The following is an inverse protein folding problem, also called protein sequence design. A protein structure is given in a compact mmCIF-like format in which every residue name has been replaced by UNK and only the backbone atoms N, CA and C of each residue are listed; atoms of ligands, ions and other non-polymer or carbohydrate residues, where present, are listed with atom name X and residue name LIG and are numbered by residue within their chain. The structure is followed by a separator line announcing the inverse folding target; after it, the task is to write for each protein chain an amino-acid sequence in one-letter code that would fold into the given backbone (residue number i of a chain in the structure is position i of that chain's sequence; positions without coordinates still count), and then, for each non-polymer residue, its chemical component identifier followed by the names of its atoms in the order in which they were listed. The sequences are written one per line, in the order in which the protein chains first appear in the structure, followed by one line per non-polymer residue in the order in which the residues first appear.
data_IF_320448551781
#
_entry.id   IF_320448551781
#
_cell.length_a   1.000
_cell.length_b   1.000
_cell.length_c   1.000
_cell.angle_alpha   90.00
_cell.angle_beta   90.00
_cell.angle_gamma   90.00
#
_symmetry.space_group_name_H-M   'P 1'
#
loop_
_entity.id
_entity.type
_entity.pdbx_description
1 polymer ?
#
# COMPACT_ATOMS: atom_id res chain seq x y z
N UNK A 1 -2.64 22.83 6.43
CA UNK A 1 -1.48 22.87 5.04
C UNK A 1 -1.28 24.20 5.02
N UNK A 2 -1.78 25.60 5.62
CA UNK A 2 -0.79 26.62 5.47
C UNK A 2 0.44 26.22 6.11
N UNK A 3 1.05 25.47 7.07
CA UNK A 3 2.53 25.61 8.07
C UNK A 3 3.07 24.55 6.31
N UNK A 4 2.42 24.21 5.89
CA UNK A 4 3.26 22.88 4.84
C UNK A 4 3.98 21.65 5.37
N UNK A 5 3.28 21.44 6.80
CA UNK A 5 3.57 19.86 7.25
C UNK A 5 2.38 18.88 7.12
N UNK A 6 1.59 19.24 6.22
CA UNK A 6 0.62 18.03 5.70
C UNK A 6 1.34 17.08 4.93
N UNK A 7 1.18 15.77 5.85
CA UNK A 7 1.25 14.95 4.23
C UNK A 7 2.69 14.07 5.15
N UNK A 8 3.48 12.92 4.52
CA UNK A 8 4.43 11.54 4.43
C UNK A 8 5.76 12.75 4.29
N UNK A 9 6.52 13.22 5.07
CA UNK A 9 8.00 13.34 4.82
C UNK A 9 8.73 12.76 3.49
N UNK A 10 8.95 11.33 4.00
CA UNK A 10 9.03 10.27 2.82
C UNK A 10 8.46 9.99 1.82
N UNK A 11 7.53 9.97 1.54
CA UNK A 11 6.58 10.28 0.21
C UNK A 11 6.89 11.37 -0.40
N UNK A 12 7.03 12.41 0.29
CA UNK A 12 7.80 13.71 -0.40
C UNK A 12 8.95 13.50 -1.13
N UNK A 13 10.17 13.51 -0.29
CA UNK A 13 10.73 13.14 -0.72
C UNK A 13 10.85 11.52 -2.03
N UNK A 14 10.31 10.56 -2.14
CA UNK A 14 9.97 9.98 -3.03
C UNK A 14 9.38 10.61 -4.06
N UNK A 15 8.50 11.40 -4.35
CA UNK A 15 7.55 12.18 -5.12
C UNK A 15 8.34 13.10 -5.56
N UNK A 16 9.46 13.90 -5.26
CA UNK A 16 10.95 14.78 -5.54
C UNK A 16 11.61 13.63 -6.54
N UNK A 17 12.26 12.48 -5.68
CA UNK A 17 13.02 11.73 -6.59
C UNK A 17 12.61 10.85 -8.08
N UNK A 18 11.45 10.79 -7.73
CA UNK A 18 10.63 9.24 -8.68
C UNK A 18 10.12 10.65 -10.00
N UNK A 19 9.66 11.45 -9.52
CA UNK A 19 9.15 12.38 -10.48
C UNK A 19 8.33 11.35 -11.34
N UNK A 20 7.42 10.51 -10.73
CA UNK A 20 6.59 9.86 -11.62
C UNK A 20 5.04 10.66 -12.18
N UNK A 21 4.56 10.23 -13.66
CA UNK A 21 3.53 10.58 -14.07
C UNK A 21 2.18 10.76 -13.23
N UNK A 22 1.89 9.76 -12.54
CA UNK A 22 1.13 9.82 -11.55
C UNK A 22 1.15 9.32 -9.87
N UNK A 23 0.50 10.57 -8.86
CA UNK A 23 0.65 9.98 -7.69
C UNK A 23 -0.29 9.76 -7.68
N UNK A 24 -0.70 8.54 -6.93
CA UNK A 24 -2.11 8.13 -6.03
C UNK A 24 -2.07 8.34 -4.24
N UNK A 25 -2.90 8.97 -3.77
CA UNK A 25 -2.87 9.37 -2.38
C UNK A 25 -3.87 8.66 -1.57
N UNK A 26 -4.50 8.96 -0.14
CA UNK A 26 -5.44 8.35 -0.07
C UNK A 26 -5.26 9.05 1.84
N UNK A 27 -6.01 8.45 2.72
CA UNK A 27 -6.14 7.99 4.13
C UNK A 27 -6.67 9.70 5.14
N UNK A 28 -6.71 11.06 4.07
CA UNK A 28 -7.36 12.63 4.76
C UNK A 28 -8.54 12.48 4.28
N UNK A 29 -9.88 11.38 4.00
CA UNK A 29 -11.08 11.51 3.60
C UNK A 29 -11.33 12.40 2.83
N UNK A 30 -10.37 12.79 1.60
CA UNK A 30 -10.84 14.53 1.22
C UNK A 30 -10.50 13.83 -0.48
N UNK A 31 -11.36 13.80 -1.57
CA UNK A 31 -10.95 14.14 -3.26
C UNK A 31 -9.72 15.12 -3.17
N UNK A 32 -9.10 15.15 -3.43
CA UNK A 32 -7.55 16.28 -4.13
C UNK A 32 -7.01 15.82 -5.01
N UNK A 33 -6.95 16.68 -6.00
CA UNK A 33 -6.56 16.74 -7.25
C UNK A 33 -5.15 17.53 -7.49
N UNK A 34 -3.82 17.69 -7.47
CA UNK A 34 -3.06 18.68 -8.07
C UNK A 34 -2.14 18.37 -8.74
N UNK A 35 -1.69 19.60 -9.58
CA UNK A 35 -0.20 19.15 -10.40
C UNK A 35 1.18 18.99 -9.84
N UNK A 36 2.31 18.34 -10.04
CA UNK A 36 3.41 19.02 -8.91
C UNK A 36 4.51 18.90 -10.00
N UNK A 37 4.80 20.25 -10.53
CA UNK A 37 6.05 20.80 -11.11
C UNK A 37 7.38 20.46 -10.65
N UNK A 38 8.44 19.73 -10.99
CA UNK A 38 9.39 19.09 -11.26
C UNK A 38 10.06 19.86 -11.47
N UNK A 39 10.94 20.92 -11.02
CA UNK A 39 11.74 22.12 -11.19
C UNK A 39 10.94 22.71 -12.94
N UNK A 40 11.92 24.05 -13.37
CA UNK A 40 11.65 24.92 -14.34
C UNK A 40 11.53 23.95 -15.78
N UNK A 41 10.45 24.18 -16.43
CA UNK A 41 9.78 23.16 -17.74
C UNK A 41 10.15 21.32 -17.35
N UNK A 42 10.18 20.96 -16.23
CA UNK A 42 10.60 19.83 -15.96
C UNK A 42 9.47 18.95 -15.96
N UNK A 43 9.04 17.73 -15.62
CA UNK A 43 8.14 16.72 -15.75
C UNK A 43 7.10 16.98 -14.66
N UNK A 44 5.72 17.14 -15.20
CA UNK A 44 4.85 16.98 -14.42
C UNK A 44 4.05 15.98 -13.33
N UNK A 45 4.08 15.73 -12.42
CA UNK A 45 3.09 14.61 -11.82
C UNK A 45 2.00 14.95 -11.32
N UNK A 46 1.09 14.40 -11.78
CA UNK A 46 -0.68 14.35 -11.71
C UNK A 46 -0.88 13.55 -9.96
N UNK A 47 -0.99 14.34 -9.43
CA UNK A 47 -1.21 13.92 -7.86
C UNK A 47 -2.96 13.78 -7.90
N UNK A 48 -3.36 12.67 -7.20
CA UNK A 48 -4.32 12.48 -6.98
C UNK A 48 -4.97 11.68 -5.49
N UNK A 49 -5.76 12.43 -4.57
CA UNK A 49 -5.94 11.61 -3.00
C UNK A 49 -7.59 11.32 -3.48
N UNK A 50 -7.78 10.17 -2.70
CA UNK A 50 -8.98 10.15 -2.96
C UNK A 50 -9.54 9.45 -1.68
N UNK A 51 -10.97 10.25 -1.75
CA UNK A 51 -11.97 9.91 -0.29
C UNK A 51 -12.10 8.45 -0.05
N UNK A 52 -12.66 8.30 1.97
CA UNK A 52 -13.27 7.17 2.06
C UNK A 52 -14.75 6.35 1.05
N UNK A 53 -14.28 4.96 1.24
CA UNK A 53 -15.23 4.63 -0.23
C UNK A 53 -17.22 4.44 1.35
N UNK A 54 -17.29 6.00 1.32
CA UNK A 54 -18.45 5.81 2.17
C UNK A 54 -19.87 6.81 1.14
N UNK A 55 -20.99 6.55 0.98
CA UNK A 55 -22.11 7.01 0.90
C UNK A 55 -21.64 8.80 0.41
N UNK A 56 -22.03 8.94 -0.89
CA UNK A 56 -21.98 10.54 -1.35
C UNK A 56 -20.76 10.84 -1.38
N UNK A 57 -19.58 10.32 -0.65
CA UNK A 57 -18.31 10.56 -1.12
C UNK A 57 -17.29 10.32 -2.54
N UNK A 58 -16.22 11.33 -3.16
CA UNK A 58 -15.82 10.86 -3.90
C UNK A 58 -14.47 9.72 -3.98
N UNK A 59 -14.75 8.80 -3.98
CA UNK A 59 -13.57 7.35 -3.18
C UNK A 59 -13.34 6.97 -4.51
N UNK A 60 -13.88 6.59 -5.75
CA UNK A 60 -13.48 6.07 -7.42
C UNK A 60 -13.29 7.17 -8.38
N UNK A 61 -12.23 7.01 -9.22
CA UNK A 61 -11.46 7.51 -9.97
C UNK A 61 -11.30 6.62 -10.96
N UNK A 62 -11.73 6.55 -12.70
CA UNK A 62 -11.33 5.89 -13.61
C UNK A 62 -10.04 6.86 -14.14
N UNK A 63 -9.41 6.20 -14.87
CA UNK A 63 -8.21 6.70 -15.33
C UNK A 63 -7.50 5.90 -16.53
N UNK A 64 -7.53 6.91 -17.83
CA UNK A 64 -7.51 6.40 -18.93
C UNK A 64 -5.76 6.22 -19.02
N UNK A 65 -4.95 5.18 -19.63
CA UNK A 65 -3.62 5.07 -19.76
C UNK A 65 -3.15 4.29 -21.36
N UNK A 66 -2.65 5.49 -21.81
CA UNK A 66 -2.58 5.08 -23.41
C UNK A 66 -1.28 3.77 -23.35
N UNK A 67 -1.44 2.56 -24.06
CA UNK A 67 -0.87 1.71 -23.67
C UNK A 67 -0.55 0.83 -25.46
N UNK A 68 0.73 0.06 -25.53
CA UNK A 68 1.14 -0.43 -26.30
C UNK A 68 0.12 -1.92 -26.84
N UNK A 69 -0.08 -2.15 -28.31
CA UNK A 69 -0.58 -3.52 -28.24
C UNK A 69 -0.29 -4.96 -26.96
N UNK A 70 -1.30 -5.33 -26.61
CA UNK A 70 -1.01 -6.36 -25.64
C UNK A 70 -0.54 -7.45 -25.96
N UNK A 71 -0.66 -8.75 -25.07
CA UNK A 71 -1.16 -8.57 -23.96
C UNK A 71 -0.60 -7.76 -22.78
N UNK A 72 -1.44 -7.53 -21.58
CA UNK A 72 -1.00 -6.59 -20.31
C UNK A 72 -1.14 -8.23 -19.05
N UNK A 73 0.27 -8.28 -18.86
CA UNK A 73 0.46 -9.04 -17.84
C UNK A 73 1.00 -8.64 -16.66
N UNK A 74 1.34 -8.93 -15.33
CA UNK A 74 1.72 -8.39 -14.03
C UNK A 74 2.99 -9.54 -14.25
N UNK A 75 4.42 -8.75 -13.92
CA UNK A 75 5.33 -8.86 -14.08
C UNK A 75 6.38 -8.34 -13.05
N UNK A 76 7.31 -9.14 -12.51
CA UNK A 76 8.21 -8.41 -11.10
C UNK A 76 8.96 -7.79 -11.86
N UNK A 77 9.49 -6.63 -11.08
CA UNK A 77 10.45 -5.43 -11.51
C UNK A 77 11.52 -5.92 -10.74
N UNK A 78 12.19 -5.73 -11.32
CA UNK A 78 13.81 -6.34 -11.62
C UNK A 78 14.69 -5.12 -10.39
N UNK A 79 14.15 -4.16 -10.22
CA UNK A 79 14.73 -3.24 -9.30
C UNK A 79 14.23 -3.00 -7.93
N UNK A 80 12.62 -3.63 -7.61
CA UNK A 80 11.93 -3.83 -6.52
C UNK A 80 12.36 -5.59 -5.93
N UNK A 81 12.75 -6.46 -6.69
CA UNK A 81 13.32 -7.74 -5.91
C UNK A 81 14.71 -7.26 -5.98
N UNK A 82 15.40 -7.11 -6.18
CA UNK A 82 17.00 -6.05 -6.21
C UNK A 82 16.67 -5.55 -4.47
N UNK A 83 15.96 -4.68 -4.05
CA UNK A 83 15.84 -4.10 -3.04
C UNK A 83 15.26 -5.32 -1.96
N UNK A 84 14.13 -5.52 -2.54
CA UNK A 84 13.17 -6.74 -1.41
C UNK A 84 14.35 -7.63 -0.85
N UNK A 85 15.05 -8.21 -1.78
CA UNK A 85 16.21 -9.55 -1.97
C UNK A 85 17.37 -8.75 -0.73
N UNK A 86 18.32 -7.78 -1.08
CA UNK A 86 18.77 -7.04 -0.19
C UNK A 86 18.29 -6.51 0.99
N UNK A 87 17.18 -6.51 1.26
CA UNK A 87 16.75 -5.76 2.88
C UNK A 87 16.33 -7.06 3.21
N UNK A 88 16.09 -8.02 3.20
CA UNK A 88 15.39 -9.46 3.92
C UNK A 88 15.86 -8.75 5.33
N UNK A 89 17.57 -9.94 5.31
CA UNK A 89 18.01 -9.87 6.69
C UNK A 89 17.99 -8.85 7.40
N UNK A 90 17.57 -7.73 7.27
CA UNK A 90 17.49 -6.67 8.24
C UNK A 90 16.16 -6.26 8.53
N UNK A 91 15.33 -7.36 7.63
CA UNK A 91 13.49 -6.99 7.81
C UNK A 91 13.38 -7.26 9.79
N UNK A 92 12.49 -6.07 10.24
CA UNK A 92 12.38 -6.00 11.38
C UNK A 92 11.09 -6.77 11.68
N UNK A 93 11.42 -7.83 12.88
CA UNK A 93 10.78 -9.32 13.54
C UNK A 93 9.97 -9.12 14.52
N UNK A 94 9.76 -7.65 14.81
CA UNK A 94 9.50 -6.83 16.07
C UNK A 94 8.71 -5.26 15.47
N UNK A 95 8.40 -4.74 16.90
CA UNK A 95 7.62 -2.56 16.21
C UNK A 95 9.38 -2.26 16.50
N UNK A 96 10.55 -2.56 16.92
CA UNK A 96 11.70 -1.51 16.60
C UNK A 96 12.43 -1.39 15.39
N UNK A 97 12.40 -0.35 14.71
CA UNK A 97 12.83 0.09 13.81
C UNK A 97 14.14 -0.75 13.19
N UNK A 98 13.95 -1.28 12.12
CA UNK A 98 15.70 -1.95 11.63
C UNK A 98 16.80 -0.87 11.52
N UNK A 99 17.89 -1.47 12.27
CA UNK A 99 18.85 -0.68 11.61
C UNK A 99 19.07 -0.68 10.57
N UNK A 100 18.99 0.60 9.29
CA UNK A 100 19.69 0.15 7.85
C UNK A 100 21.31 0.54 7.92
N UNK A 101 21.59 1.21 8.99
CA UNK A 101 23.32 1.28 9.31
C UNK A 101 24.00 0.33 8.23
N UNK A 102 23.78 -1.08 9.23
CA UNK A 102 24.82 -2.27 8.54
C UNK A 102 24.28 -2.74 6.93
N UNK A 103 23.00 -1.80 6.14
CA UNK A 103 23.04 -1.38 5.14
C UNK A 103 23.88 -1.04 3.84
N UNK A 104 25.22 -0.54 4.12
CA UNK A 104 25.85 -0.10 3.96
C UNK A 104 27.08 -0.97 2.53
N UNK A 105 26.39 -1.64 1.67
CA UNK A 105 26.50 -2.68 0.57
C UNK A 105 26.13 -2.33 -0.91
N UNK A 106 26.46 -2.42 -1.71
CA UNK A 106 26.24 -2.22 -3.24
C UNK A 106 24.73 -2.53 -3.48
N UNK A 107 24.23 -2.21 -4.18
CA UNK A 107 22.92 -2.61 -4.63
C UNK A 107 23.17 -3.22 -6.02
N UNK A 108 24.23 -2.74 -6.59
CA UNK A 108 24.37 -3.43 -8.22
C UNK A 108 24.75 -5.06 -7.92
N UNK A 109 25.17 -5.36 -7.11
CA UNK A 109 25.19 -7.50 -6.77
C UNK A 109 24.47 -7.97 -7.09
N UNK A 110 22.85 -7.30 -5.75
CA UNK A 110 21.63 -7.73 -5.59
C UNK A 110 20.90 -7.97 -7.38
N UNK A 111 20.95 -6.76 -7.84
CA UNK A 111 20.37 -5.99 -9.12
C UNK A 111 20.82 -7.48 -10.23
N UNK A 112 22.49 -7.30 -10.17
CA UNK A 112 23.31 -8.36 -11.41
C UNK A 112 22.27 -9.98 -10.88
N UNK A 113 22.45 -10.16 -9.91
CA UNK A 113 21.71 -11.57 -9.32
C UNK A 113 20.67 -11.50 -9.74
N UNK A 114 19.82 -10.69 -9.61
CA UNK A 114 18.01 -11.05 -10.16
C UNK A 114 18.21 -10.57 -11.73
N UNK A 115 18.78 -9.91 -11.78
CA UNK A 115 18.81 -9.80 -13.65
C UNK A 115 18.60 -11.50 -14.10
N UNK A 116 20.13 -11.93 -13.77
CA UNK A 116 20.25 -13.73 -14.29
C UNK A 116 19.11 -14.51 -13.60
N UNK A 117 18.68 -14.32 -12.42
CA UNK A 117 17.44 -15.08 -11.98
C UNK A 117 15.85 -14.86 -13.08
N UNK A 118 15.74 -13.46 -13.20
CA UNK A 118 14.90 -13.27 -14.44
C UNK A 118 15.19 -13.60 -15.53
N UNK A 119 15.91 -13.79 -16.36
CA UNK A 119 16.39 -14.45 -17.41
C UNK A 119 16.78 -15.61 -17.91
N UNK A 120 16.72 -16.35 -16.78
CA UNK A 120 16.66 -17.88 -16.54
C UNK A 120 15.11 -18.40 -16.07
N UNK A 121 14.35 -17.69 -15.46
CA UNK A 121 13.21 -18.29 -14.79
C UNK A 121 12.14 -17.27 -15.79
N UNK A 122 11.90 -15.93 -16.06
CA UNK A 122 10.85 -15.17 -16.51
C UNK A 122 10.49 -14.26 -15.79
N UNK A 123 9.76 -13.48 -15.57
CA UNK A 123 9.26 -11.80 -15.10
C UNK A 123 7.88 -12.49 -14.52
N UNK A 124 7.16 -13.09 -15.09
CA UNK A 124 5.77 -13.64 -14.61
C UNK A 124 6.14 -14.09 -13.25
N UNK A 125 4.46 -13.41 -12.39
CA UNK A 125 4.52 -14.37 -11.01
C UNK A 125 4.35 -15.74 -11.04
N UNK A 126 4.48 -16.50 -10.15
CA UNK A 126 3.46 -17.88 -9.90
C UNK A 126 1.99 -17.60 -9.89
N UNK A 127 1.60 -18.84 -10.69
CA UNK A 127 0.11 -18.22 -10.52
C UNK A 127 -0.71 -17.98 -8.61
N UNK A 128 -1.53 -17.85 -8.58
CA UNK A 128 -2.39 -17.81 -7.12
C UNK A 128 -3.20 -18.49 -7.18
N UNK A 129 -2.71 -19.00 -6.05
CA UNK A 129 -4.07 -19.69 -5.35
C UNK A 129 -4.58 -19.66 -4.22
N UNK A 130 -5.94 -20.56 -3.80
CA UNK A 130 -7.02 -20.04 -2.71
C UNK A 130 -6.26 -20.19 -1.60
N UNK A 131 -5.73 -19.10 -0.67
CA UNK A 131 -5.26 -19.06 0.94
C UNK A 131 -6.51 -19.16 2.17
N UNK A 132 -7.48 -19.15 1.65
CA UNK A 132 -8.71 -18.74 3.13
C UNK A 132 -9.81 -19.58 1.66
N UNK A 133 -10.93 -20.09 3.01
CA UNK A 133 -12.37 -20.24 2.23
C UNK A 133 -13.26 -18.99 1.25
N UNK A 134 -13.96 -19.01 0.73
CA UNK A 134 -14.89 -18.19 0.51
C UNK A 134 -15.76 -17.34 1.78
N UNK A 135 -15.86 -16.27 1.67
CA UNK A 135 -17.20 -15.92 2.58
C UNK A 135 -18.49 -16.42 2.40
N UNK A 136 -19.10 -17.00 3.43
CA UNK A 136 -20.72 -17.82 3.17
C UNK A 136 -21.08 -17.17 4.00
N UNK A 137 -22.18 -16.51 3.55
CA UNK A 137 -23.12 -15.74 5.06
C UNK A 137 -23.89 -16.88 5.83
N UNK A 138 -24.31 -17.77 5.19
CA UNK A 138 -24.56 -19.44 5.94
C UNK A 138 -24.22 -19.44 6.84
N UNK A 139 -22.67 -19.99 6.83
CA UNK A 139 -21.71 -20.22 8.28
C UNK A 139 -20.52 -19.04 8.88
N UNK A 140 -22.11 -18.63 9.82
CA UNK A 140 -21.23 -17.97 10.88
C UNK A 140 -20.22 -18.38 11.79
N UNK A 141 -19.37 -18.82 11.44
CA UNK A 141 -18.23 -19.74 12.17
C UNK A 141 -16.99 -19.10 12.25
N UNK A 142 -17.22 -17.95 12.93
CA UNK A 142 -15.22 -17.65 13.62
C UNK A 142 -14.86 -18.99 15.04
N UNK A 143 -14.87 -20.00 14.24
CA UNK A 143 -14.08 -21.27 15.19
C UNK A 143 -12.79 -21.56 14.00
N UNK A 144 -11.77 -20.78 14.03
CA UNK A 144 -10.12 -21.21 14.24
C UNK A 144 -9.45 -20.75 14.59
N UNK A 145 -8.76 -21.29 15.92
CA UNK A 145 -7.19 -21.18 16.20
C UNK A 145 -6.70 -21.15 14.60
N UNK A 146 -5.98 -20.45 13.98
CA UNK A 146 -5.23 -20.10 12.68
C UNK A 146 -3.96 -20.72 12.67
N UNK A 147 -4.09 -21.26 12.51
CA UNK A 147 -2.22 -22.39 12.40
C UNK A 147 -2.10 -21.43 11.73
N UNK A 148 -0.76 -21.91 12.01
CA UNK A 148 0.17 -20.67 11.07
C UNK A 148 0.35 -21.40 9.54
N UNK A 149 -0.54 -21.24 9.08
CA UNK A 149 -0.60 -22.16 7.39
C UNK A 149 0.67 -21.44 7.03
N UNK A 150 1.12 -21.64 6.34
CA UNK A 150 2.20 -20.81 5.30
C UNK A 150 1.50 -20.47 4.22
N UNK A 151 1.94 -19.40 3.77
CA UNK A 151 1.56 -18.93 2.56
C UNK A 151 1.94 -19.68 1.32
N UNK A 152 1.67 -19.91 0.95
CA UNK A 152 2.58 -21.00 -0.66
C UNK A 152 2.79 -19.99 -1.79
N UNK A 153 2.22 -18.92 -2.01
CA UNK A 153 2.15 -17.60 -2.42
C UNK A 153 4.08 -16.98 -2.09
N UNK A 154 4.05 -16.95 -0.81
CA UNK A 154 5.18 -16.20 0.12
C UNK A 154 6.39 -17.11 -0.11
N UNK A 155 5.92 -18.33 0.10
CA UNK A 155 7.02 -19.76 -0.40
C UNK A 155 7.43 -19.86 -1.34
N UNK A 156 6.89 -19.72 -2.46
CA UNK A 156 7.38 -19.93 -3.69
C UNK A 156 8.35 -18.02 -3.70
N UNK A 157 7.72 -17.00 -3.77
CA UNK A 157 8.31 -15.52 -3.60
C UNK A 157 9.84 -15.75 -3.37
N UNK A 158 9.51 -16.43 -1.91
CA UNK A 158 11.04 -16.54 -1.21
C UNK A 158 11.95 -17.76 -1.93
N UNK A 159 11.66 -18.35 -2.32
CA UNK A 159 12.24 -19.77 -3.54
C UNK A 159 12.79 -18.71 -4.67
N UNK A 160 12.08 -18.56 -5.40
CA UNK A 160 12.19 -17.53 -6.62
C UNK A 160 13.78 -16.77 -6.25
N UNK A 161 13.44 -15.79 -5.11
CA UNK A 161 14.66 -15.52 -4.86
C UNK A 161 15.59 -15.75 -3.60
N UNK A 162 15.63 -17.31 -3.52
CA UNK A 162 16.60 -17.65 -2.76
C UNK A 162 16.83 -17.25 -1.36
N UNK A 163 15.78 -16.95 -0.64
CA UNK A 163 15.39 -16.42 0.74
C UNK A 163 14.99 -17.29 1.72
N UNK A 164 16.01 -16.85 3.03
CA UNK A 164 14.97 -17.55 4.06
C UNK A 164 13.54 -17.04 4.34
N UNK A 165 12.62 -18.01 5.34
CA UNK A 165 11.15 -17.81 5.70
C UNK A 165 12.02 -17.28 7.28
N UNK A 166 11.92 -16.01 7.41
CA UNK A 166 12.72 -15.75 8.79
C UNK A 166 11.21 -15.87 9.85
N UNK A 167 10.00 -16.19 10.04
CA UNK A 167 9.48 -16.61 10.71
C UNK A 167 9.59 -17.57 11.44
N UNK A 168 10.18 -18.72 10.46
CA UNK A 168 10.98 -19.96 11.05
C UNK A 168 11.64 -20.31 11.99
N UNK A 169 12.63 -18.76 12.32
CA UNK A 169 13.43 -18.69 13.44
C UNK A 169 12.72 -17.93 14.57
N UNK A 170 11.53 -17.66 14.65
CA UNK A 170 10.95 -17.08 15.62
C UNK A 170 10.36 -17.95 16.48
N UNK A 171 10.27 -19.54 16.16
CA UNK A 171 9.64 -20.29 16.61
C UNK A 171 11.09 -21.16 17.38
N UNK A 172 11.98 -21.07 16.90
CA UNK A 172 13.04 -22.08 17.56
C UNK A 172 13.64 -20.62 18.88
N UNK A 173 12.94 -19.37 19.18
CA UNK A 173 13.23 -18.77 19.98
C UNK A 173 12.59 -18.54 21.32
N UNK A 174 11.26 -19.41 20.96
CA UNK A 174 10.20 -19.06 21.70
C UNK A 174 10.23 -20.39 22.72
N UNK A 175 11.16 -20.57 23.36
CA UNK A 175 10.91 -21.12 24.59
C UNK A 175 11.08 -20.08 26.09
N UNK A 176 11.38 -18.86 25.77
CA UNK A 176 10.59 -17.90 26.86
C UNK A 176 10.23 -16.71 26.02
N UNK A 177 9.25 -16.48 25.73
CA UNK A 177 8.50 -15.25 25.78
C UNK A 177 7.12 -15.55 25.51
N UNK A 178 6.66 -14.87 26.57
CA UNK A 178 5.23 -15.01 27.43
C UNK A 178 4.53 -14.23 25.31
N UNK A 179 3.41 -14.82 24.89
CA UNK A 179 2.76 -14.44 24.05
C UNK A 179 1.70 -13.26 23.91
N UNK A 180 2.25 -12.51 23.15
CA UNK A 180 1.73 -11.37 23.23
C UNK A 180 0.03 -11.39 22.58
N UNK A 181 -0.28 -12.42 22.50
CA UNK A 181 -2.53 -12.65 22.28
C UNK A 181 -2.99 -12.31 23.37
N UNK A 182 -2.33 -12.19 24.46
CA UNK A 182 -2.96 -11.27 25.95
C UNK A 182 -3.60 -9.94 25.93
N UNK A 183 -3.35 -9.12 24.98
CA UNK A 183 -4.04 -8.03 24.71
C UNK A 183 -5.07 -7.38 24.24
N UNK A 184 -5.64 -8.41 24.02
CA UNK A 184 -7.75 -8.55 23.53
C UNK A 184 -8.37 -8.44 24.80
N UNK A 185 -8.39 -7.55 25.54
CA UNK A 185 -10.12 -7.55 26.45
C UNK A 185 -11.08 -7.60 25.28
N UNK A 186 -11.39 -8.71 25.13
CA UNK A 186 -13.03 -8.35 24.66
C UNK A 186 -13.92 -8.18 26.31
N UNK A 187 -14.44 -7.32 26.06
CA UNK A 187 -15.11 -6.43 26.54
C UNK A 187 -16.85 -7.22 26.11
N UNK A 188 -17.43 -6.94 26.50
CA UNK A 188 -19.11 -7.80 26.48
C UNK A 188 -19.78 -7.61 25.49
N UNK A 189 -20.16 -8.37 24.90
CA UNK A 189 -20.96 -7.92 23.38
C UNK A 189 -22.79 -7.22 23.77
N UNK A 190 -22.41 -6.48 23.11
CA UNK A 190 -23.39 -5.07 23.53
C UNK A 190 -24.17 -4.89 21.83
N UNK A 191 -25.36 -5.45 21.35
CA UNK A 191 -25.88 -5.26 20.37
C UNK A 191 -26.29 -3.29 19.80
N UNK A 192 -25.58 -2.91 18.89
CA UNK A 192 -25.99 -1.69 18.66
C UNK A 192 -25.90 -0.42 18.37
N UNK A 193 -25.75 0.52 17.69
CA UNK A 193 -25.48 1.97 17.17
C UNK A 193 -23.93 2.79 17.28
N UNK A 194 -23.13 2.58 16.99
CA UNK A 194 -22.07 3.69 16.59
C UNK A 194 -22.75 3.97 14.79
N UNK A 195 -23.85 4.65 15.13
CA UNK A 195 -24.21 6.09 14.18
C UNK A 195 -23.62 7.30 14.77
N UNK A 196 -22.28 7.88 14.62
CA UNK A 196 -22.18 9.15 14.70
C UNK A 196 -23.12 10.00 14.52
N UNK A 197 -23.35 11.10 15.48
CA UNK A 197 -24.53 12.18 15.65
C UNK A 197 -23.93 13.01 14.78
N UNK A 198 -24.94 13.18 13.39
CA UNK A 198 -24.55 14.08 12.19
C UNK A 198 -25.43 15.07 13.36
N UNK A 199 -24.59 16.17 13.23
CA UNK A 199 -24.96 17.77 13.40
C UNK A 199 -25.79 18.50 12.10
N UNK A 200 -26.72 18.44 12.27
CA UNK A 200 -27.06 18.99 10.86
C UNK A 200 -27.09 20.43 10.94
N UNK A 201 -25.77 20.75 10.38
CA UNK A 201 -26.38 22.76 10.52
C UNK A 201 -26.67 23.05 9.11
N UNK A 202 -27.27 22.90 8.36
CA UNK A 202 -27.83 23.54 7.12
C UNK A 202 -27.31 24.71 7.72
N UNK A 203 -26.60 25.57 6.77
CA UNK A 203 -26.24 26.82 5.55
C UNK A 203 -26.15 26.63 4.85
N UNK A 204 -27.43 26.35 3.58
CA UNK A 204 -28.04 27.06 2.90
C UNK A 204 -26.87 28.11 1.77
N UNK A 205 -26.96 27.31 0.47
CA UNK A 205 -26.35 27.86 -0.70
C UNK A 205 -27.62 28.56 -1.00
N UNK A 206 -27.62 30.01 -1.57
CA UNK A 206 -28.27 30.71 -2.87
C UNK A 206 -27.29 31.61 -3.25
N UNK A 207 -26.91 31.04 -4.78
CA UNK A 207 -26.98 32.08 -5.37
C UNK A 207 -27.08 33.52 -6.19
N UNK A 208 -26.28 33.81 -6.82
CA UNK A 208 -26.55 34.60 -8.19
C UNK A 208 -25.42 34.70 -9.46
N UNK A 209 -25.97 34.11 -10.27
CA UNK A 209 -25.43 34.19 -11.22
C UNK A 209 -26.68 35.15 -12.12
N UNK A 210 -26.18 35.86 -12.77
CA UNK A 210 -26.11 36.85 -14.15
C UNK A 210 -26.52 38.15 -13.62
N UNK A 211 -25.92 39.34 -14.52
CA UNK A 211 -25.96 39.44 -15.75
C UNK A 211 -24.59 39.53 -17.23
N UNK A 212 -24.87 39.59 -18.20
CA UNK A 212 -24.22 39.96 -19.62
C UNK A 212 -24.58 41.51 -19.50
N UNK A 213 -22.96 42.37 -20.07
CA UNK A 213 -23.50 43.36 -21.09
C UNK A 213 -24.21 44.60 -20.79
N UNK A 214 -23.55 45.48 -20.69
CA UNK A 214 -23.42 46.30 -21.81
C UNK A 214 -22.08 47.70 -22.11
N UNK A 215 -21.41 47.30 -23.13
CA UNK A 215 -20.46 48.91 -23.68
C UNK A 215 -21.64 49.43 -24.35
N UNK A 216 -21.53 51.06 -23.89
CA UNK A 216 -21.06 52.26 -24.78
C UNK A 216 -21.53 53.76 -23.74
#
# INVERSE_FOLDING_TARGET
IQQRTLGSKAAAQLLEKLKPAYWFSAHLHCKFAASVQHGEGGPITKFLALDKCMAGHRFLQIIDVEAGPGPYEISYDEEWLAITRKFNSILPLTIKSADFGAAQNDIHDCRNWVKRRLQARGTRPFDFVRTAPCYDPSHRSFNGSAALVRNPQTESFLELLELPYLLDNTLESTEVAESPASLIQQGPVGEDTEEIPIDDVDELEELAEDEVENED
#
